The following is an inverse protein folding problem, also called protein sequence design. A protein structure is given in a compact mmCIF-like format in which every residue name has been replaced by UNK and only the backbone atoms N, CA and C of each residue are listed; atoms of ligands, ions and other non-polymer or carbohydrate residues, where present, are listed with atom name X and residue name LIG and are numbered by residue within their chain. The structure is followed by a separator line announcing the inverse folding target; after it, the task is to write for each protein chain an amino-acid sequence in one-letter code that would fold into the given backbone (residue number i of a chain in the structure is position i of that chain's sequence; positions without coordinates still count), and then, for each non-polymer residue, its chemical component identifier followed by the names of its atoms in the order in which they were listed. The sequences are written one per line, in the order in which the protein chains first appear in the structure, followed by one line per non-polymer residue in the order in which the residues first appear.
data_IF_621926320747
#
_entry.id   IF_621926320747
#
_cell.length_a   1.000
_cell.length_b   1.000
_cell.length_c   1.000
_cell.angle_alpha   90.00
_cell.angle_beta   90.00
_cell.angle_gamma   90.00
#
_symmetry.space_group_name_H-M   'P 1'
#
loop_
_entity.id
_entity.type
_entity.pdbx_description
1 polymer ?
#
# COMPACT_ATOMS: atom_id res chain seq x y z
N UNK A 1 -31.60 10.95 -2.85
CA UNK A 1 -30.54 10.48 -2.21
C UNK A 1 -29.20 10.80 -2.33
N UNK A 2 -28.47 11.19 -1.56
CA UNK A 2 -27.41 11.90 -1.82
C UNK A 2 -25.78 10.82 -2.53
N UNK A 3 -25.19 11.13 -3.65
CA UNK A 3 -24.19 10.76 -4.31
C UNK A 3 -23.39 9.90 -3.18
N UNK A 4 -22.73 8.60 -3.08
CA UNK A 4 -21.94 8.31 -2.25
C UNK A 4 -21.13 6.98 -2.77
N UNK A 5 -19.37 7.45 -2.59
CA UNK A 5 -18.65 6.29 -2.65
C UNK A 5 -18.71 5.63 -1.94
N UNK A 6 -19.45 4.58 -1.67
CA UNK A 6 -19.79 3.77 -0.93
C UNK A 6 -19.18 2.67 -0.72
N UNK A 7 -17.78 1.92 -1.14
CA UNK A 7 -16.87 1.12 -1.40
C UNK A 7 -15.41 1.99 -0.45
N UNK A 8 -15.53 3.59 -1.10
CA UNK A 8 -14.50 4.14 -0.31
C UNK A 8 -14.69 5.17 0.67
N UNK A 9 -15.99 4.63 1.39
CA UNK A 9 -16.24 5.34 2.63
C UNK A 9 -15.72 3.92 3.35
N UNK A 10 -16.65 2.90 3.14
CA UNK A 10 -16.28 1.66 4.21
C UNK A 10 -15.00 1.52 4.34
N UNK A 11 -14.01 1.43 3.80
CA UNK A 11 -12.64 1.34 3.53
C UNK A 11 -11.76 2.42 4.22
N UNK A 12 -12.05 3.90 4.30
CA UNK A 12 -11.76 4.88 5.30
C UNK A 12 -11.87 4.54 6.20
N UNK A 13 -13.19 3.90 6.71
CA UNK A 13 -13.92 4.05 7.94
C UNK A 13 -13.48 2.49 8.56
N UNK A 14 -12.69 1.55 7.88
CA UNK A 14 -12.05 0.33 8.21
C UNK A 14 -10.56 0.53 8.27
N UNK A 15 -9.84 1.61 7.82
CA UNK A 15 -8.57 2.19 8.41
C UNK A 15 -7.74 3.63 8.15
N UNK A 16 -8.79 3.95 8.86
CA UNK A 16 -8.70 5.33 9.60
C UNK A 16 -6.90 5.88 9.31
N UNK A 17 -5.89 5.29 10.13
CA UNK A 17 -4.66 5.81 9.55
C UNK A 17 -4.12 5.68 8.74
N UNK A 18 -4.42 5.27 7.69
CA UNK A 18 -3.81 5.00 6.45
C UNK A 18 -5.00 6.26 5.76
N UNK A 19 -6.33 6.81 5.65
CA UNK A 19 -6.97 7.11 5.10
C UNK A 19 -6.29 8.68 4.53
N UNK A 20 -5.68 9.27 5.59
CA UNK A 20 -5.09 10.81 5.42
C UNK A 20 -5.95 11.54 5.03
N UNK A 21 -5.41 12.65 3.72
CA UNK A 21 -6.56 13.08 2.99
C UNK A 21 -7.56 12.57 1.95
N UNK A 22 -7.65 11.36 1.54
CA UNK A 22 -8.50 10.40 0.88
C UNK A 22 -9.81 10.70 0.95
N UNK A 23 -10.11 10.97 2.44
CA UNK A 23 -12.07 11.69 3.07
C UNK A 23 -12.13 13.15 2.24
N UNK A 24 -11.16 13.99 2.23
CA UNK A 24 -11.45 15.14 1.69
C UNK A 24 -12.01 14.71 0.28
N UNK A 25 -10.99 14.42 -0.68
CA UNK A 25 -11.02 13.82 -1.83
C UNK A 25 -12.13 13.02 -2.42
N UNK A 26 -12.58 11.86 -1.54
CA UNK A 26 -14.08 11.62 -1.53
C UNK A 26 -15.13 12.63 -1.45
N UNK A 27 -15.21 13.17 -0.54
CA UNK A 27 -16.36 14.01 -0.36
C UNK A 27 -16.40 14.86 -1.19
N UNK A 28 -15.34 15.22 -1.75
CA UNK A 28 -15.31 16.37 -2.80
C UNK A 28 -15.58 16.12 -4.34
N UNK A 29 -15.46 14.41 -4.21
CA UNK A 29 -15.82 14.02 -5.58
C UNK A 29 -17.63 13.71 -5.39
N UNK A 30 -18.07 13.21 -4.81
CA UNK A 30 -19.40 12.90 -4.58
C UNK A 30 -20.04 14.37 -4.19
N UNK A 31 -19.41 15.48 -3.62
CA UNK A 31 -20.32 16.68 -4.01
C UNK A 31 -20.42 17.18 -5.13
N UNK A 32 -19.04 16.99 -5.96
CA UNK A 32 -19.01 17.57 -7.96
C UNK A 32 -19.74 16.63 -8.45
N UNK A 33 -20.08 15.29 -8.46
CA UNK A 33 -20.79 14.28 -9.17
C UNK A 33 -22.51 14.62 -9.52
N UNK A 34 -22.56 15.83 -7.98
CA UNK A 34 -24.16 16.21 -8.00
C UNK A 34 -24.24 17.77 -8.47
N UNK A 35 -23.55 18.01 -8.34
CA UNK A 35 -23.18 20.12 -8.15
C UNK A 35 -23.03 20.26 -9.61
N UNK A 36 -21.28 19.97 -10.35
CA UNK A 36 -20.32 19.96 -10.91
C UNK A 36 -19.99 18.89 -11.63
N UNK A 37 -20.93 18.11 -12.55
CA UNK A 37 -20.61 16.84 -13.22
C UNK A 37 -20.18 16.94 -14.27
N UNK A 38 -19.81 18.59 -14.97
CA UNK A 38 -18.64 18.76 -16.30
C UNK A 38 -17.44 18.83 -15.43
N UNK A 39 -16.88 18.76 -14.11
CA UNK A 39 -15.59 18.66 -13.88
C UNK A 39 -15.83 17.76 -12.80
N UNK A 40 -16.01 16.38 -13.03
CA UNK A 40 -16.30 15.20 -12.27
C UNK A 40 -14.97 14.28 -12.81
N UNK A 41 -14.07 14.09 -14.34
CA UNK A 41 -13.84 13.98 -14.67
C UNK A 41 -11.93 14.06 -14.32
N UNK A 42 -12.16 15.66 -13.86
CA UNK A 42 -10.89 16.08 -13.18
C UNK A 42 -10.85 15.69 -11.34
N UNK A 43 -12.02 15.31 -11.27
CA UNK A 43 -11.62 14.90 -9.74
C UNK A 43 -11.64 13.36 -9.48
N UNK A 44 -11.66 12.64 -10.09
CA UNK A 44 -11.97 11.51 -10.63
C UNK A 44 -10.26 10.92 -10.74
N UNK A 45 -9.45 11.88 -11.54
CA UNK A 45 -8.25 11.99 -11.38
C UNK A 45 -7.12 12.55 -10.41
N UNK A 46 -7.57 13.35 -9.60
CA UNK A 46 -7.35 13.48 -8.18
C UNK A 46 -7.19 12.70 -7.27
N UNK A 47 -8.37 11.72 -7.49
CA UNK A 47 -8.43 10.59 -6.52
C UNK A 47 -7.81 9.26 -6.83
N UNK A 48 -7.51 8.89 -8.23
CA UNK A 48 -6.95 7.93 -8.61
C UNK A 48 -5.11 8.27 -8.43
N UNK A 49 -4.91 9.98 -8.63
CA UNK A 49 -3.45 10.20 -8.06
C UNK A 49 -3.12 10.45 -6.37
N UNK A 50 -3.77 10.37 -5.86
CA UNK A 50 -3.91 10.00 -4.17
C UNK A 50 -3.87 9.02 -3.77
N UNK A 51 -4.54 8.13 -4.79
CA UNK A 51 -4.60 6.72 -4.21
C UNK A 51 -3.45 5.92 -4.77
N UNK A 52 -3.02 6.36 -5.98
CA UNK A 52 -1.32 5.67 -6.12
C UNK A 52 -0.26 6.57 -5.29
N UNK A 53 -0.49 7.51 -4.41
CA UNK A 53 0.51 8.20 -3.69
C UNK A 53 0.57 7.28 -2.36
N UNK A 54 -0.44 6.75 -1.86
CA UNK A 54 -1.11 6.25 -0.28
C UNK A 54 -0.66 4.53 -0.55
N UNK A 55 -0.57 4.39 -1.88
CA UNK A 55 0.10 3.04 -1.86
C UNK A 55 1.57 3.25 -2.34
N UNK A 56 1.87 4.11 -3.30
CA UNK A 56 3.19 4.06 -3.20
C UNK A 56 4.20 4.42 -1.48
N UNK A 57 3.28 4.71 -0.99
CA UNK A 57 3.85 4.85 0.75
C UNK A 57 4.07 3.42 1.03
N UNK A 58 2.33 2.74 1.07
CA UNK A 58 2.56 1.69 1.57
C UNK A 58 3.43 0.44 0.98
N UNK A 59 3.65 0.53 0.02
CA UNK A 59 4.69 -0.74 -0.95
C UNK A 59 6.00 -0.11 -1.28
N UNK A 60 6.61 1.03 -0.87
CA UNK A 60 7.72 1.93 -1.44
C UNK A 60 8.18 1.56 -2.70
N UNK A 61 6.95 2.31 -3.56
CA UNK A 61 7.52 2.64 -4.75
C UNK A 61 7.57 3.79 -5.20
N UNK A 62 9.02 4.14 -5.91
CA UNK A 62 9.00 5.91 -6.37
C UNK A 62 8.26 6.08 -7.56
N UNK A 63 7.45 7.09 -7.69
CA UNK A 63 6.80 7.33 -8.88
C UNK A 63 7.69 8.04 -10.28
N UNK A 64 8.77 8.96 -9.76
CA UNK A 64 9.54 9.97 -10.44
C UNK A 64 8.66 10.86 -11.17
N UNK A 65 8.59 10.83 -12.28
CA UNK A 65 7.62 11.87 -13.19
C UNK A 65 6.87 11.16 -14.00
N UNK A 66 6.24 10.02 -13.71
CA UNK A 66 5.61 9.21 -14.54
C UNK A 66 3.81 10.04 -14.65
N UNK A 67 3.60 9.78 -15.51
CA UNK A 67 1.86 10.36 -15.32
C UNK A 67 1.21 9.02 -15.10
N UNK A 68 -0.15 9.83 -15.18
CA UNK A 68 -0.97 8.60 -14.54
C UNK A 68 -1.22 6.97 -14.75
N UNK A 69 -1.02 6.46 -16.26
CA UNK A 69 -0.52 5.19 -16.74
C UNK A 69 0.62 4.43 -16.52
N UNK A 70 1.71 5.70 -16.16
CA UNK A 70 3.26 4.85 -15.82
C UNK A 70 2.79 4.78 -14.55
N UNK A 71 2.56 5.70 -13.89
CA UNK A 71 2.07 4.92 -12.04
C UNK A 71 1.34 3.89 -11.95
N UNK A 72 0.43 3.59 -12.38
CA UNK A 72 -0.75 3.05 -12.69
C UNK A 72 0.20 1.78 -12.95
N UNK A 73 1.13 1.23 -14.03
CA UNK A 73 1.92 0.42 -14.12
C UNK A 73 2.67 -0.08 -13.54
N UNK A 74 3.39 0.73 -12.42
CA UNK A 74 4.23 0.29 -11.10
C UNK A 74 3.51 -0.08 -9.93
N UNK A 75 2.49 0.62 -10.09
CA UNK A 75 1.25 -0.19 -8.60
C UNK A 75 0.87 -1.56 -9.03
N UNK A 76 0.34 -2.05 -10.27
CA UNK A 76 0.31 -2.96 -10.84
C UNK A 76 1.09 -4.23 -10.71
N UNK A 77 2.03 -3.62 -10.93
CA UNK A 77 3.74 -4.53 -11.25
C UNK A 77 4.06 -4.69 -9.30
N UNK A 78 4.03 -4.01 -8.79
CA UNK A 78 4.31 -4.41 -7.18
C UNK A 78 3.05 -5.23 -6.50
N UNK A 79 1.98 -5.19 -7.15
CA UNK A 79 1.51 -6.32 -6.76
C UNK A 79 1.52 -7.91 -7.39
N UNK A 80 2.17 -8.47 -6.19
CA UNK A 80 2.25 -9.64 -6.42
C UNK A 80 1.18 -10.57 -6.04
N UNK A 81 0.61 -10.43 -7.05
CA UNK A 81 -0.86 -12.06 -7.19
C UNK A 81 -0.52 -13.39 -6.94
N UNK A 82 0.73 -13.85 -7.20
CA UNK A 82 1.27 -15.09 -7.45
C UNK A 82 0.58 -15.76 -6.02
N UNK A 83 -0.15 -17.29 -6.41
CA UNK A 83 -0.60 -18.21 -5.43
C UNK A 83 0.49 -19.35 -5.45
N UNK A 84 1.37 -19.50 -4.80
CA UNK A 84 2.31 -20.85 -4.38
C UNK A 84 1.59 -22.12 -4.01
N UNK A 85 0.60 -21.80 -3.13
CA UNK A 85 -0.12 -22.81 -2.59
C UNK A 85 -1.27 -23.67 -3.07
N UNK A 86 -1.64 -23.02 -4.28
CA UNK A 86 -3.29 -23.51 -5.04
C UNK A 86 -2.79 -24.44 -6.46
N UNK A 87 -3.38 -25.69 -6.41
CA UNK A 87 -2.91 -26.55 -7.68
C UNK A 87 -3.68 -25.92 -8.88
N UNK A 88 -3.77 -24.85 -9.27
CA UNK A 88 -3.73 -23.78 -10.11
C UNK A 88 -3.58 -22.42 -10.18
N UNK A 89 -2.68 -22.19 -9.26
CA UNK A 89 -1.75 -21.23 -9.24
C UNK A 89 -1.95 -20.50 -10.18
N UNK A 90 -0.59 -21.02 -11.42
CA UNK A 90 -0.63 -20.44 -12.73
C UNK A 90 -1.79 -19.73 -13.47
N UNK A 91 -2.74 -20.41 -13.29
CA UNK A 91 -4.15 -19.64 -14.22
C UNK A 91 -4.96 -19.27 -13.14
N UNK A 92 -4.83 -19.15 -12.06
CA UNK A 92 -5.19 -17.53 -11.18
C UNK A 92 -4.38 -16.17 -11.72
N UNK A 93 -3.11 -16.58 -11.07
CA UNK A 93 -2.51 -15.72 -11.36
C UNK A 93 -2.48 -15.18 -12.97
N UNK A 94 -2.66 -15.98 -14.21
CA UNK A 94 -2.73 -15.30 -15.68
C UNK A 94 -4.57 -14.58 -15.82
N UNK A 95 -5.40 -15.15 -15.00
CA UNK A 95 -6.53 -14.67 -14.81
C UNK A 95 -6.34 -13.16 -14.60
N UNK A 96 -5.98 -13.28 -12.99
CA UNK A 96 -6.10 -11.76 -12.55
C UNK A 96 -5.15 -11.13 -12.78
N UNK A 97 -3.60 -10.78 -13.41
CA UNK A 97 -2.89 -10.50 -14.51
C UNK A 97 -3.97 -9.78 -15.70
N UNK A 98 -4.51 -10.46 -16.30
CA UNK A 98 -5.67 -10.26 -17.32
C UNK A 98 -6.79 -8.57 -16.96
N UNK A 99 -7.10 -9.41 -15.97
CA UNK A 99 -8.63 -8.41 -14.83
C UNK A 99 -7.69 -7.28 -14.30
N UNK A 100 -5.88 -7.04 -14.14
CA UNK A 100 -5.12 -5.98 -13.65
C UNK A 100 -5.06 -5.06 -14.53
N UNK A 101 -4.63 -5.78 -15.79
CA UNK A 101 -4.66 -5.01 -17.23
C UNK A 101 -5.78 -4.36 -17.51
N UNK A 102 -6.76 -4.99 -17.38
CA UNK A 102 -8.11 -4.38 -18.03
C UNK A 102 -8.00 -3.04 -16.87
N UNK A 103 -7.98 -2.98 -15.73
CA UNK A 103 -7.91 -1.64 -14.71
C UNK A 103 -7.02 -0.73 -15.43
N UNK A 104 -5.48 -0.86 -15.87
CA UNK A 104 -4.57 -0.05 -16.65
C UNK A 104 -5.25 0.45 -18.04
N UNK A 105 -5.88 -0.22 -18.70
CA UNK A 105 -6.27 0.04 -19.85
C UNK A 105 -7.45 1.28 -19.40
N UNK A 106 -8.22 0.93 -18.47
CA UNK A 106 -9.40 2.04 -18.24
C UNK A 106 -8.50 3.01 -17.74
N UNK A 107 -7.86 2.74 -16.44
CA UNK A 107 -7.43 4.08 -16.22
C UNK A 107 -6.64 5.29 -17.64
N UNK A 108 -6.41 4.35 -18.43
CA UNK A 108 -5.31 4.88 -19.59
C UNK A 108 -6.37 5.56 -20.27
N UNK A 109 -7.75 4.95 -20.58
CA UNK A 109 -8.77 5.16 -21.41
C UNK A 109 -9.30 6.75 -20.33
N UNK A 110 -9.48 6.43 -18.84
CA UNK A 110 -9.72 8.11 -18.29
C UNK A 110 -8.76 8.94 -18.45
N UNK A 111 -7.44 8.81 -18.54
CA UNK A 111 -6.43 9.95 -18.70
C UNK A 111 -6.61 10.59 -20.01
N UNK A 112 -6.78 9.52 -21.29
CA UNK A 112 -7.24 10.02 -22.45
C UNK A 112 -8.58 10.94 -22.34
N UNK A 113 -9.25 10.39 -22.03
CA UNK A 113 -10.77 11.15 -22.01
C UNK A 113 -10.37 12.51 -21.33
N UNK A 114 -9.85 13.27 -19.95
CA UNK A 114 -9.19 14.07 -19.80
C UNK A 114 -8.34 14.96 -19.97
N UNK A 115 -7.85 14.41 -21.16
CA UNK A 115 -6.82 15.56 -22.16
C UNK A 115 -7.57 15.60 -23.49
N UNK A 116 -8.82 15.41 -23.54
CA UNK A 116 -9.73 15.91 -24.79
C UNK A 116 -9.95 16.94 -24.83
N UNK A 117 -9.73 17.93 -25.74
CA UNK A 117 -10.62 19.55 -25.48
C UNK A 117 -11.87 19.73 -24.69
N UNK A 118 -12.23 20.30 -24.21
CA UNK A 118 -13.47 20.62 -23.89
C UNK A 118 -14.36 19.75 -22.92
N UNK A 119 -13.40 18.57 -22.94
CA UNK A 119 -14.15 17.62 -22.48
C UNK A 119 -14.16 17.83 -20.65
N UNK A 120 -12.98 18.82 -20.15
CA UNK A 120 -12.39 18.73 -18.70
C UNK A 120 -13.40 20.05 -18.06
N UNK A 121 -13.76 20.69 -18.84
CA UNK A 121 -14.52 22.39 -18.54
C UNK A 121 -16.16 21.99 -19.07
N UNK A 122 -16.61 21.03 -19.97
CA UNK A 122 -18.13 20.53 -20.02
C UNK A 122 -18.74 21.26 -21.45
N UNK A 123 -17.32 21.18 -22.07
CA UNK A 123 -17.59 22.83 -23.44
C UNK A 123 -18.10 21.99 -24.59
N UNK A 124 -18.65 20.34 -24.73
CA UNK A 124 -19.22 20.18 -26.41
C UNK A 124 -20.74 20.18 -25.73
N UNK A 125 -21.51 20.98 -27.08
CA UNK A 125 -22.93 20.79 -27.19
C UNK A 125 -23.87 19.99 -27.02
N UNK A 126 -23.60 18.65 -27.40
CA UNK A 126 -24.44 17.47 -27.47
C UNK A 126 -24.04 16.54 -26.08
N UNK A 127 -22.85 17.03 -25.26
CA UNK A 127 -22.22 16.61 -23.92
C UNK A 127 -23.41 16.92 -22.78
N UNK A 128 -23.90 17.67 -22.94
CA UNK A 128 -24.94 18.02 -21.49
C UNK A 128 -26.01 17.41 -20.96
N UNK A 129 -26.34 16.27 -22.14
CA UNK A 129 -27.35 15.47 -21.96
C UNK A 129 -26.94 14.59 -21.43
N UNK A 130 -25.74 13.45 -21.34
CA UNK A 130 -25.19 12.42 -21.06
C UNK A 130 -23.84 12.67 -19.48
N UNK A 131 -23.95 14.04 -19.62
CA UNK A 131 -23.02 14.91 -18.68
C UNK A 131 -23.12 14.00 -17.03
N UNK A 132 -24.60 13.99 -16.63
CA UNK A 132 -24.80 13.52 -15.25
C UNK A 132 -24.41 12.00 -15.39
N UNK A 133 -25.06 11.53 -16.55
CA UNK A 133 -24.75 9.44 -16.25
C UNK A 133 -23.41 9.24 -16.63
N UNK A 134 -22.80 10.02 -17.04
CA UNK A 134 -21.52 9.60 -17.24
C UNK A 134 -20.54 9.85 -15.87
N UNK A 135 -20.73 11.11 -15.08
CA UNK A 135 -20.20 11.55 -14.03
C UNK A 135 -20.50 10.51 -12.93
N UNK A 136 -22.06 9.94 -13.07
CA UNK A 136 -22.25 8.71 -12.20
C UNK A 136 -21.31 7.43 -12.34
N UNK A 137 -21.10 7.05 -14.13
CA UNK A 137 -20.21 5.75 -14.12
C UNK A 137 -19.01 6.20 -13.67
N UNK A 138 -18.49 7.35 -14.01
CA UNK A 138 -17.02 8.07 -13.58
C UNK A 138 -16.45 7.64 -11.82
N UNK A 139 -17.88 8.09 -11.54
CA UNK A 139 -17.95 7.85 -10.28
C UNK A 139 -18.01 6.69 -9.91
N UNK A 140 -19.09 5.50 -10.16
CA UNK A 140 -18.59 3.87 -9.68
C UNK A 140 -17.67 3.42 -9.97
N UNK A 141 -17.42 3.42 -11.17
CA UNK A 141 -15.95 3.24 -11.78
C UNK A 141 -14.33 3.58 -10.76
N UNK A 142 -14.40 4.75 -10.51
CA UNK A 142 -13.78 5.19 -9.30
C UNK A 142 -13.61 4.72 -8.13
N UNK A 143 -14.97 4.47 -7.26
CA UNK A 143 -15.42 4.20 -6.08
C UNK A 143 -14.54 2.54 -6.60
N UNK A 144 -15.26 1.71 -7.46
CA UNK A 144 -14.52 -0.03 -7.33
C UNK A 144 -13.14 -0.08 -7.51
N UNK A 145 -12.74 0.57 -8.44
CA UNK A 145 -11.38 0.38 -8.90
C UNK A 145 -10.38 0.92 -7.44
N UNK A 146 -10.71 2.06 -7.23
CA UNK A 146 -9.55 2.89 -6.19
C UNK A 146 -9.74 2.17 -4.64
N UNK A 147 -11.04 1.92 -4.69
CA UNK A 147 -11.39 0.80 -3.07
C UNK A 147 -10.55 -0.32 -3.48
N UNK A 148 -10.67 -1.08 -4.68
CA UNK A 148 -10.05 -2.66 -5.04
C UNK A 148 -8.77 -2.14 -4.32
N UNK A 149 -7.89 -1.57 -5.07
CA UNK A 149 -6.56 -1.21 -5.13
C UNK A 149 -5.91 -0.78 -3.71
N UNK A 150 -6.26 0.48 -3.26
CA UNK A 150 -6.41 0.55 -1.71
C UNK A 150 -6.65 -0.51 -0.83
N UNK A 151 -7.49 -1.57 -0.89
CA UNK A 151 -7.77 -2.58 0.28
C UNK A 151 -7.04 -3.42 -0.35
N UNK A 152 -6.47 -3.76 -1.44
CA UNK A 152 -5.12 -5.19 -1.74
C UNK A 152 -4.05 -4.22 -1.02
N UNK A 153 -3.52 -2.90 -1.21
CA UNK A 153 -2.43 -2.09 -0.68
C UNK A 153 -2.31 -2.23 0.83
N UNK A 154 -3.42 -2.13 1.58
CA UNK A 154 -3.76 -1.77 2.96
C UNK A 154 -3.69 -3.14 3.61
N UNK A 155 -4.52 -4.21 2.86
CA UNK A 155 -4.32 -5.41 3.42
C UNK A 155 -3.30 -6.24 3.66
N UNK A 156 -2.46 -6.00 2.44
CA UNK A 156 -1.12 -6.48 2.75
C UNK A 156 -0.10 -6.00 4.08
N UNK A 157 0.29 -6.70 4.59
CA UNK A 157 1.59 -6.25 6.22
C UNK A 157 2.22 -5.66 4.96
N UNK A 158 2.28 -4.37 5.39
CA UNK A 158 3.34 -3.56 4.95
C UNK A 158 4.78 -3.90 4.64
N UNK A 159 5.41 -3.69 3.78
CA UNK A 159 6.86 -4.39 4.12
C UNK A 159 7.59 -4.03 5.11
N UNK A 160 7.42 -3.23 5.77
CA UNK A 160 7.78 -2.82 7.44
C UNK A 160 7.27 -3.46 8.44
N UNK A 161 6.37 -4.48 7.98
CA UNK A 161 5.73 -5.91 8.70
C UNK A 161 5.84 -6.94 7.53
N UNK A 162 6.49 -6.93 6.39
CA UNK A 162 7.68 -8.32 6.89
C UNK A 162 8.19 -8.47 7.51
N UNK A 163 7.90 -8.90 8.88
CA UNK A 163 8.83 -9.49 9.75
C UNK A 163 10.27 -9.24 9.03
N UNK A 164 11.31 -8.85 9.26
CA UNK A 164 12.86 -9.19 9.84
C UNK A 164 12.35 -10.43 10.31
N UNK A 165 13.12 -11.46 9.53
CA UNK A 165 13.31 -12.82 9.94
C UNK A 165 12.87 -12.33 11.51
N UNK A 166 12.09 -12.71 12.09
CA UNK A 166 12.40 -13.00 13.35
C UNK A 166 14.02 -12.98 14.30
N UNK A 167 14.76 -12.04 15.11
CA UNK A 167 15.69 -12.07 14.99
C UNK A 167 16.20 -13.32 14.93
N UNK A 168 16.94 -13.44 14.05
CA UNK A 168 18.29 -14.56 13.58
C UNK A 168 19.37 -14.70 14.28
N UNK A 169 18.75 -15.62 15.66
CA UNK A 169 20.08 -16.08 16.49
C UNK A 169 21.44 -15.83 16.22
N UNK A 170 21.76 -17.18 14.70
CA UNK A 170 22.83 -17.07 14.08
C UNK A 170 23.05 -15.41 13.74
N UNK A 171 22.46 -14.92 13.58
CA UNK A 171 22.73 -13.14 13.09
C UNK A 171 23.16 -12.35 13.45
N UNK A 172 22.97 -12.06 15.22
CA UNK A 172 23.09 -11.83 15.95
C UNK A 172 24.28 -11.89 17.19
N UNK A 173 25.21 -12.80 16.41
CA UNK A 173 26.45 -13.64 17.11
C UNK A 173 27.29 -12.44 18.14
N UNK A 174 27.56 -11.44 18.03
CA UNK A 174 28.19 -10.34 19.11
C UNK A 174 27.08 -9.40 19.88
N UNK A 175 26.26 -9.95 19.06
CA UNK A 175 25.42 -9.49 20.93
C UNK A 175 25.21 -10.95 21.79
N UNK A 176 25.11 -11.83 21.03
CA UNK A 176 24.59 -12.94 21.86
C UNK A 176 25.94 -12.89 22.65
N UNK A 177 27.62 -13.12 21.86
CA UNK A 177 28.36 -13.39 22.54
C UNK A 177 28.98 -12.06 24.33
N UNK A 178 28.32 -11.37 23.81
CA UNK A 178 28.25 -10.02 24.39
C UNK A 178 27.33 -10.05 25.69
N UNK A 179 26.32 -10.97 25.47
CA UNK A 179 25.24 -11.18 26.58
C UNK A 179 25.92 -12.37 27.27
N UNK A 180 26.08 -13.42 26.60
CA UNK A 180 26.40 -14.72 27.16
C UNK A 180 28.32 -14.36 28.26
N UNK A 181 28.96 -13.07 27.94
CA UNK A 181 29.78 -13.12 28.20
C UNK A 181 29.47 -12.07 30.00
N UNK A 182 28.42 -11.41 29.70
CA UNK A 182 28.01 -10.39 31.04
C UNK A 182 27.29 -11.25 31.95
N UNK A 183 26.32 -12.38 31.78
CA UNK A 183 25.26 -13.42 32.41
C UNK A 183 25.74 -14.61 32.54
N UNK A 184 26.15 -15.29 34.07
CA UNK A 184 26.82 -16.14 34.09
C UNK A 184 25.32 -17.66 33.50
N UNK A 185 26.04 -18.58 33.19
CA UNK A 185 25.37 -20.26 32.43
C UNK A 185 23.83 -19.97 33.22
N UNK A 186 22.81 -20.20 32.82
CA UNK A 186 21.50 -20.16 33.66
C UNK A 186 20.93 -22.33 33.30
N UNK A 187 20.98 -22.33 35.02
CA UNK A 187 20.95 -23.58 34.96
C UNK A 187 19.09 -23.72 35.09
N UNK A 188 18.57 -24.67 34.36
CA UNK A 188 17.25 -25.05 34.65
C UNK A 188 16.86 -26.51 34.49
N UNK A 189 16.19 -26.94 35.80
CA UNK A 189 15.70 -28.62 36.08
C UNK A 189 17.54 -29.30 36.19
N UNK A 190 18.64 -29.11 36.49
CA UNK A 190 20.00 -29.62 36.35
C UNK A 190 20.56 -29.70 34.57
N UNK A 191 19.91 -28.67 33.66
CA UNK A 191 20.52 -28.51 32.15
C UNK A 191 20.67 -27.10 32.42
N UNK A 192 22.44 -27.09 31.66
CA UNK A 192 22.98 -25.68 31.83
C UNK A 192 22.91 -25.06 29.78
N UNK A 193 22.22 -24.15 30.39
CA UNK A 193 22.08 -23.18 28.91
C UNK A 193 23.10 -22.10 28.84
N UNK A 194 23.15 -21.36 27.61
CA UNK A 194 23.58 -19.99 27.61
C UNK A 194 22.45 -18.98 27.89
N UNK A 195 22.68 -17.92 28.19
CA UNK A 195 21.62 -16.71 28.61
C UNK A 195 21.23 -16.45 27.28
N UNK A 196 21.95 -15.98 26.05
CA UNK A 196 21.33 -15.74 25.09
C UNK A 196 20.16 -16.61 24.38
N UNK A 197 20.60 -17.78 24.61
CA UNK A 197 20.25 -18.93 23.20
C UNK A 197 18.79 -19.08 24.11
N UNK A 198 19.01 -18.89 25.61
CA UNK A 198 17.38 -19.07 26.43
C UNK A 198 16.68 -18.10 26.36
N UNK A 199 17.26 -16.93 26.43
CA UNK A 199 16.56 -15.30 25.86
C UNK A 199 15.88 -15.94 24.75
N UNK A 200 16.45 -15.95 23.82
CA UNK A 200 15.52 -16.11 22.72
C UNK A 200 14.41 -17.12 22.60
N UNK A 201 14.89 -18.22 23.35
CA UNK A 201 14.04 -19.31 23.12
C UNK A 201 12.82 -19.36 24.11
N UNK A 202 12.86 -18.37 25.08
CA UNK A 202 12.14 -18.53 25.66
C UNK A 202 10.73 -17.51 25.58
N UNK A 203 11.37 -16.46 25.40
CA UNK A 203 10.76 -14.16 25.33
C UNK A 203 11.58 -14.08 24.19
N UNK A 204 11.20 -14.19 23.31
CA UNK A 204 11.71 -13.31 21.73
C UNK A 204 11.39 -11.97 21.51
N UNK A 205 10.28 -11.92 22.33
CA UNK A 205 9.95 -9.88 22.44
C UNK A 205 11.31 -9.15 23.09
N UNK A 206 11.52 -9.72 24.40
CA UNK A 206 12.26 -9.27 25.18
C UNK A 206 13.80 -9.89 25.06
N UNK A 207 14.17 -10.46 24.17
CA UNK A 207 15.28 -10.56 23.47
C UNK A 207 15.80 -9.32 22.34
N UNK A 208 14.72 -9.62 21.57
CA UNK A 208 14.47 -7.77 20.33
C UNK A 208 14.48 -6.70 20.74
N UNK A 209 13.97 -6.70 22.54
CA UNK A 209 14.16 -5.19 22.91
C UNK A 209 15.56 -5.17 23.38
N UNK A 210 16.05 -6.15 24.01
CA UNK A 210 17.61 -6.37 24.64
C UNK A 210 18.75 -5.81 23.40
N UNK A 211 18.24 -6.83 22.26
CA UNK A 211 19.30 -6.55 20.79
C UNK A 211 19.02 -5.21 20.14
N UNK A 212 18.26 -4.58 20.36
CA UNK A 212 17.72 -3.09 19.93
C UNK A 212 18.51 -1.92 20.81
N UNK A 213 18.20 -2.29 21.80
CA UNK A 213 18.77 -1.71 22.72
C UNK A 213 20.62 -1.39 22.92
N UNK A 214 21.06 -2.65 22.80
CA UNK A 214 22.45 -3.03 22.75
C UNK A 214 22.87 -1.93 20.91
N UNK A 215 22.04 -2.18 20.20
CA UNK A 215 22.33 -1.87 18.71
C UNK A 215 22.94 0.15 18.83
N UNK A 216 21.64 0.75 19.80
CA UNK A 216 21.67 2.41 20.11
C UNK A 216 23.03 2.01 20.95
N UNK A 217 24.00 1.84 21.47
CA UNK A 217 24.80 1.41 22.51
C UNK A 217 26.10 1.39 21.79
N UNK A 218 26.40 0.07 20.70
CA UNK A 218 26.88 -0.23 20.06
C UNK A 218 26.61 0.16 18.34
N UNK A 219 26.80 0.75 17.76
CA UNK A 219 26.12 1.60 16.46
C UNK A 219 27.81 0.63 15.72
N UNK A 220 27.85 -0.51 15.03
CA UNK A 220 28.33 -1.21 14.34
C UNK A 220 28.81 0.21 12.75
N UNK A 221 30.26 0.54 13.11
CA UNK A 221 30.78 1.21 11.84
C UNK A 221 30.15 0.18 10.44
N UNK A 222 29.64 0.82 9.52
CA UNK A 222 29.11 0.29 8.31
C UNK A 222 28.15 0.76 7.64
N UNK A 223 26.63 1.57 7.87
CA UNK A 223 25.80 1.93 7.20
C UNK A 223 25.59 3.85 7.35
N UNK A 224 26.71 4.39 7.15
CA UNK A 224 26.30 5.76 7.00
C UNK A 224 27.31 6.41 5.70
N UNK A 225 27.05 6.05 4.85
CA UNK A 225 27.80 5.95 3.32
C UNK A 225 26.42 6.17 2.50
N UNK A 226 25.04 6.62 2.70
CA UNK A 226 24.28 6.72 1.55
C UNK A 226 23.40 7.90 2.09
N UNK A 227 23.91 9.23 2.20
CA UNK A 227 23.34 10.29 2.91
C UNK A 227 23.94 11.37 2.74
N UNK A 228 25.18 11.27 1.15
CA UNK A 228 25.32 12.89 0.87
C UNK A 228 25.77 12.82 -0.56
#
# INVERSE_FOLDING_TARGET
MAYQLQLLRNLIEGHPEQAGNLELHVRALEQRIEQLPDTCLASVRTIFEAAQASIGLSLNIEFGRDGLPGRMTKVIEAFDFTMTDHPDGDKIHEELSALIKGIEETTTALARLSNIPNMRHGGALDWAVLQRQHAYMLGGLCDALVSFLLDVAWSRPSKDFEAASGPSYDLAGAFNDNLDSEYELVEIAGSIFEPSRILFTLDATQYEAALTEWRLTNPADGELEAAA
#
